data_IF_313762065387
#
_entry.id   IF_313762065387
#
_cell.length_a   1.000
_cell.length_b   1.000
_cell.length_c   1.000
_cell.angle_alpha   90.00
_cell.angle_beta   90.00
_cell.angle_gamma   90.00
#
_symmetry.space_group_name_H-M   'P 1'
#
loop_
_entity.id
_entity.type
_entity.pdbx_description
1 polymer ?
#
# COMPACT_ATOMS: atom_id res chain seq x y z
N UNK A 1 7.81 14.28 -7.94
CA UNK A 1 6.26 13.26 -7.31
C UNK A 1 6.72 12.05 -8.47
N UNK A 2 6.49 10.57 -7.76
CA UNK A 2 6.52 9.62 -7.99
C UNK A 2 4.82 9.45 -8.63
N UNK A 3 4.85 7.73 -9.55
CA UNK A 3 3.64 7.87 -10.45
C UNK A 3 2.71 6.97 -9.31
N UNK A 4 1.44 7.10 -9.27
CA UNK A 4 0.38 5.96 -8.52
C UNK A 4 0.16 5.56 -9.51
N UNK A 5 0.47 3.98 -8.83
CA UNK A 5 0.18 2.49 -9.20
C UNK A 5 -0.72 1.87 -8.55
N UNK A 6 -1.72 1.91 -8.22
CA UNK A 6 -2.87 0.74 -7.48
C UNK A 6 -2.92 -0.21 -7.93
N UNK A 7 -3.35 -1.54 -7.52
CA UNK A 7 -3.83 -2.87 -7.92
C UNK A 7 -5.09 -2.65 -8.03
N UNK A 8 -5.72 -3.20 -8.88
CA UNK A 8 -7.37 -3.36 -8.40
C UNK A 8 -7.98 -3.23 -7.39
N UNK A 9 -7.55 -4.21 -6.86
CA UNK A 9 -8.17 -4.78 -5.39
C UNK A 9 -7.86 -3.31 -4.48
N UNK A 10 -6.78 -2.47 -4.43
CA UNK A 10 -6.52 -1.63 -3.71
C UNK A 10 -7.36 -0.28 -4.30
N UNK A 11 -7.61 -0.32 -5.69
CA UNK A 11 -8.66 0.73 -6.39
C UNK A 11 -9.92 0.45 -5.79
N UNK A 12 -10.45 -0.82 -5.61
CA UNK A 12 -11.46 -1.01 -5.09
C UNK A 12 -12.23 -0.30 -3.55
N UNK A 13 -10.67 -0.83 -2.91
CA UNK A 13 -11.35 -0.87 -1.23
C UNK A 13 -11.18 0.85 -1.40
N UNK A 14 -10.32 1.40 -2.16
CA UNK A 14 -10.58 2.91 -2.07
C UNK A 14 -11.72 3.44 -2.30
N UNK A 15 -12.52 3.43 -3.42
CA UNK A 15 -13.51 3.52 -3.81
C UNK A 15 -14.76 3.07 -2.91
N UNK A 16 -14.67 1.99 -2.24
CA UNK A 16 -15.59 1.95 -1.18
C UNK A 16 -14.96 2.55 0.12
N UNK A 17 -14.17 2.90 0.66
CA UNK A 17 -14.06 3.79 2.00
C UNK A 17 -14.33 5.26 1.40
N UNK A 18 -14.46 5.76 0.06
CA UNK A 18 -14.74 6.78 -0.14
C UNK A 18 -16.38 7.15 0.51
N UNK A 19 -17.41 5.88 0.25
CA UNK A 19 -18.67 5.92 0.60
C UNK A 19 -18.56 5.17 1.99
N UNK A 20 -18.33 4.64 2.90
CA UNK A 20 -18.49 4.16 4.25
C UNK A 20 -17.85 4.73 5.05
N UNK A 21 -16.67 5.24 4.90
CA UNK A 21 -16.15 6.02 5.81
C UNK A 21 -14.78 7.32 5.22
N UNK A 22 -15.47 8.40 5.45
CA UNK A 22 -15.24 9.54 4.45
C UNK A 22 -14.15 10.33 4.79
N UNK A 23 -14.50 9.66 6.28
CA UNK A 23 -13.24 11.24 7.38
C UNK A 23 -11.74 10.17 6.91
N UNK A 24 -12.19 8.53 7.20
CA UNK A 24 -10.85 8.08 6.80
C UNK A 24 -10.19 8.13 5.69
N UNK A 25 -10.94 8.04 4.41
CA UNK A 25 -10.44 8.23 3.24
C UNK A 25 -9.78 9.08 2.83
N UNK A 26 -9.91 10.36 3.68
CA UNK A 26 -9.37 11.71 3.15
C UNK A 26 -8.18 11.90 3.74
N UNK A 27 -8.22 10.67 5.21
CA UNK A 27 -6.62 10.98 5.85
C UNK A 27 -5.95 9.90 4.98
N UNK A 28 -6.61 8.61 4.51
CA UNK A 28 -5.91 7.80 3.19
C UNK A 28 -4.98 8.51 2.13
N UNK A 29 -6.06 9.45 1.48
CA UNK A 29 -5.60 10.71 0.63
C UNK A 29 -4.20 11.24 0.59
N UNK A 30 -4.55 11.70 1.70
CA UNK A 30 -3.21 12.33 2.28
C UNK A 30 -2.00 12.31 2.42
N UNK A 31 -2.32 10.16 3.11
CA UNK A 31 -1.25 9.61 3.22
C UNK A 31 -0.63 9.45 1.68
N UNK A 32 -1.83 8.98 0.64
CA UNK A 32 -1.17 8.35 -0.56
C UNK A 32 0.21 9.66 -1.19
N UNK A 33 -0.72 10.94 -1.24
CA UNK A 33 0.14 12.01 -1.72
C UNK A 33 1.53 12.15 -1.16
N UNK A 34 1.39 11.65 0.35
CA UNK A 34 2.81 12.37 1.02
C UNK A 34 3.89 10.98 0.65
N UNK A 35 3.61 9.61 0.14
CA UNK A 35 3.95 8.82 0.29
C UNK A 35 4.67 8.92 -1.35
N UNK A 36 3.36 9.49 -2.35
CA UNK A 36 4.70 9.93 -3.60
C UNK A 36 5.12 11.03 -3.62
N UNK A 37 5.16 11.44 -3.07
CA UNK A 37 6.43 12.31 -2.87
C UNK A 37 7.65 12.06 -1.99
N UNK A 38 7.49 11.49 -0.85
CA UNK A 38 8.88 10.58 0.22
C UNK A 38 8.08 9.17 0.58
N UNK A 39 8.25 8.06 -1.29
CA UNK A 39 7.90 6.84 -0.85
C UNK A 39 8.79 6.02 0.61
N UNK A 40 9.96 6.60 0.74
CA UNK A 40 11.17 6.02 1.79
C UNK A 40 10.53 6.04 3.47
N UNK A 41 9.26 7.30 3.50
CA UNK A 41 8.78 7.46 4.68
C UNK A 41 8.01 6.16 5.57
N UNK A 42 8.15 4.96 5.43
CA UNK A 42 7.74 3.76 5.65
C UNK A 42 7.67 3.50 7.06
N UNK A 43 6.43 2.99 7.70
CA UNK A 43 6.55 2.60 9.14
C UNK A 43 7.15 1.10 8.97
N UNK A 44 7.35 0.56 8.32
CA UNK A 44 8.05 -0.96 8.28
C UNK A 44 7.48 -1.81 7.39
N UNK A 45 7.92 -3.47 7.28
CA UNK A 45 7.57 -3.80 6.78
C UNK A 45 7.18 -4.99 7.04
N UNK A 46 6.34 -5.31 5.93
CA UNK A 46 5.35 -6.33 6.15
C UNK A 46 5.97 -8.11 6.28
N UNK A 47 5.28 -8.87 7.14
CA UNK A 47 5.74 -9.98 7.51
C UNK A 47 5.09 -10.89 6.91
N UNK A 48 4.51 -12.25 6.62
CA UNK A 48 3.87 -13.06 6.40
C UNK A 48 3.42 -12.67 4.87
N UNK A 49 1.73 -12.25 5.12
CA UNK A 49 0.80 -11.53 3.83
C UNK A 49 1.73 -10.82 3.39
N UNK A 50 2.14 -9.95 1.71
CA UNK A 50 2.91 -9.04 1.66
C UNK A 50 4.05 -9.01 1.79
N UNK A 51 4.91 -10.09 1.85
CA UNK A 51 6.06 -10.24 2.79
C UNK A 51 7.24 -9.58 2.12
N UNK A 52 7.70 -8.54 2.69
CA UNK A 52 8.89 -7.78 2.09
C UNK A 52 8.00 -5.93 1.56
N UNK A 53 6.93 -6.65 1.05
CA UNK A 53 6.70 -4.85 0.93
C UNK A 53 6.31 -3.89 2.10
N UNK A 54 6.21 -2.73 2.17
CA UNK A 54 6.21 -1.47 3.23
C UNK A 54 4.74 -1.27 3.39
N UNK A 55 4.57 -0.96 4.98
CA UNK A 55 4.09 -0.30 5.42
C UNK A 55 3.38 0.92 5.60
N UNK A 56 2.69 1.72 6.06
CA UNK A 56 2.47 3.20 5.93
C UNK A 56 1.11 3.04 7.02
N UNK A 57 1.23 3.45 8.53
CA UNK A 57 0.17 3.97 9.59
C UNK A 57 -0.40 5.20 8.43
N UNK A 58 -2.39 5.23 8.45
CA UNK A 58 -2.53 6.53 8.63
C UNK A 58 -2.96 7.05 9.48
N UNK A 59 -2.56 8.84 9.62
CA UNK A 59 -3.26 9.35 10.80
C UNK A 59 -3.36 8.87 12.33
N UNK A 60 -4.71 8.53 12.55
CA UNK A 60 -4.67 8.05 14.00
C UNK A 60 -4.39 6.30 13.69
N UNK A 61 -3.56 5.62 13.18
CA UNK A 61 -3.48 4.43 13.32
C UNK A 61 -4.51 3.72 12.95
N UNK A 62 -5.82 3.63 12.60
CA UNK A 62 -6.72 3.48 11.90
C UNK A 62 -6.71 2.57 10.89
N UNK A 63 -5.98 2.54 10.24
CA UNK A 63 -5.91 2.14 8.68
C UNK A 63 -4.22 2.06 8.60
N UNK A 64 -3.67 0.85 7.39
CA UNK A 64 -2.33 0.96 6.87
C UNK A 64 -2.92 0.40 5.47
N UNK A 65 -1.98 1.30 4.93
CA UNK A 65 -1.51 1.15 3.34
C UNK A 65 -0.33 -0.30 3.18
N UNK A 66 -0.31 -0.83 2.38
CA UNK A 66 0.79 -1.43 1.98
C UNK A 66 1.12 -1.23 0.47
N UNK A 67 2.13 -0.77 -0.17
CA UNK A 67 2.77 -0.14 -0.91
C UNK A 67 4.50 -0.95 -0.93
N UNK A 68 4.93 -1.04 -2.41
CA UNK A 68 6.28 -0.55 -2.23
C UNK A 68 6.62 0.18 -3.49
N UNK A 69 7.88 0.93 -3.06
CA UNK A 69 8.54 1.49 -3.89
C UNK A 69 9.45 1.05 -5.35
N UNK A 70 8.90 1.80 -6.41
CA UNK A 70 9.70 0.41 -7.88
C UNK A 70 11.07 0.72 -7.57
N UNK A 71 11.52 1.91 -7.40
CA UNK A 71 12.67 1.98 -7.06
C UNK A 71 13.80 0.91 -6.47
N UNK A 72 13.50 0.56 -5.45
CA UNK A 72 13.88 -0.72 -4.31
C UNK A 72 14.06 -1.78 -5.63
N UNK A 73 13.17 -2.06 -6.20
CA UNK A 73 12.82 -3.56 -7.61
C UNK A 73 13.70 -3.33 -8.14
N UNK A 74 14.24 -1.99 -8.62
CA UNK A 74 15.50 -1.93 -9.66
C UNK A 74 17.02 -2.26 -9.10
N UNK A 75 16.86 -1.64 -7.78
CA UNK A 75 18.01 -1.66 -6.89
C UNK A 75 17.99 -2.80 -6.75
N UNK A 76 17.10 -4.27 -6.73
CA UNK A 76 17.75 -5.28 -5.89
C UNK A 76 17.35 -6.46 -7.16
N UNK A 77 17.33 -5.95 -8.76
CA UNK A 77 17.15 -6.67 -9.84
C UNK A 77 15.85 -7.30 -10.08
N UNK A 78 14.62 -7.07 -9.35
CA UNK A 78 13.21 -7.38 -9.54
C UNK A 78 12.44 -6.93 -10.23
N UNK A 79 13.01 -6.61 -11.20
CA UNK A 79 12.48 -5.57 -12.29
C UNK A 79 10.88 -6.82 -12.76
N UNK A 80 11.60 -8.02 -12.93
CA UNK A 80 10.64 -8.73 -13.71
C UNK A 80 9.05 -8.68 -12.63
N UNK A 81 9.22 -7.85 -11.60
CA UNK A 81 7.68 -7.72 -10.75
C UNK A 81 7.04 -7.06 -11.55
N UNK A 82 7.77 -5.81 -11.92
CA UNK A 82 7.54 -4.62 -12.31
C UNK A 82 7.32 -4.13 -13.68
N UNK A 83 7.86 -4.87 -14.78
CA UNK A 83 8.45 -4.58 -15.72
C UNK A 83 8.03 -3.94 -16.93
N UNK A 84 6.44 -3.65 -16.75
CA UNK A 84 6.15 -2.85 -17.51
C UNK A 84 5.33 -1.00 -17.05
N UNK A 85 5.71 -1.48 -15.64
CA UNK A 85 5.45 0.06 -15.10
C UNK A 85 6.48 0.75 -14.82
N UNK A 86 6.48 1.92 -14.98
CA UNK A 86 7.46 3.15 -15.12
C UNK A 86 8.51 3.30 -13.70
N UNK A 87 9.72 3.45 -14.12
CA UNK A 87 10.79 3.38 -13.26
C UNK A 87 10.31 4.29 -11.54
N UNK A 88 9.51 5.21 -11.93
CA UNK A 88 9.36 6.21 -10.92
C UNK A 88 8.24 6.02 -10.04
N UNK A 89 7.56 4.59 -10.06
CA UNK A 89 5.82 4.15 -9.58
C UNK A 89 6.38 3.86 -7.90
N UNK A 90 4.97 4.11 -7.31
CA UNK A 90 4.85 3.60 -6.22
C UNK A 90 4.14 3.07 -6.37
N UNK A 91 4.01 1.39 -6.24
CA UNK A 91 2.65 0.37 -5.99
C UNK A 91 2.30 0.15 -4.75
N UNK A 92 0.35 0.50 -5.30
CA UNK A 92 -0.31 0.33 -3.63
C UNK A 92 -1.00 -1.40 -4.01
N UNK A 93 -0.61 -1.83 -2.91
CA UNK A 93 -1.21 -3.33 -2.93
C UNK A 93 -2.77 -3.36 -2.54
N UNK A 94 -2.78 -2.95 -1.02
CA UNK A 94 -3.73 -3.01 0.03
C UNK A 94 -4.42 -1.89 0.86
N UNK A 95 -5.21 -1.82 1.46
CA UNK A 95 -5.63 -0.94 2.57
C UNK A 95 -6.41 -2.08 3.53
N UNK A 96 -5.94 -1.80 4.92
CA UNK A 96 -6.94 -2.44 5.79
C UNK A 96 -6.99 -1.66 7.06
N UNK A 97 -8.34 -1.83 7.78
CA UNK A 97 -8.41 -1.27 8.76
C UNK A 97 -8.01 -2.37 9.94
N UNK A 98 -7.08 -1.56 11.15
CA UNK A 98 -6.68 -2.63 12.12
C UNK A 98 -7.58 -3.30 12.58
N UNK A 99 -8.45 -3.62 12.28
CA UNK A 99 -9.61 -4.60 13.21
C UNK A 99 -9.72 -5.78 12.60
N UNK A 100 -9.52 -5.14 10.78
CA UNK A 100 -9.59 -6.23 10.01
C UNK A 100 -7.88 -7.88 9.93
N UNK A 101 -7.09 -7.13 10.99
CA UNK A 101 -5.40 -7.84 10.90
C UNK A 101 -5.68 -9.15 11.08
N UNK A 102 -6.55 -9.76 12.25
CA UNK A 102 -6.93 -11.36 11.77
C UNK A 102 -7.55 -11.48 10.75
N UNK A 103 -8.64 -11.07 9.94
CA UNK A 103 -8.94 -11.84 8.58
C UNK A 103 -7.78 -11.66 8.04
N UNK A 104 -7.03 -11.14 7.94
CA UNK A 104 -5.94 -11.10 6.45
C UNK A 104 -5.02 -12.05 6.70
N UNK A 105 -4.65 -11.97 8.51
CA UNK A 105 -3.68 -13.26 8.86
C UNK A 105 -4.42 -14.82 8.48
N UNK A 106 -5.43 -14.79 8.72
CA UNK A 106 -6.23 -16.27 8.24
C UNK A 106 -6.15 -16.16 6.40
N UNK A 107 -6.34 -15.42 5.85
CA UNK A 107 -6.08 -15.34 4.81
C UNK A 107 -4.76 -16.18 4.14
N UNK A 108 -3.51 -15.65 5.12
CA UNK A 108 -2.43 -16.00 4.90
C UNK A 108 -1.95 -17.50 4.73
N UNK A 109 -2.61 -18.05 5.40
CA UNK A 109 -2.77 -19.85 5.63
C UNK A 109 -3.14 -20.04 4.04
N UNK A 110 -3.43 -19.40 3.51
CA UNK A 110 -4.34 -19.72 2.08
C UNK A 110 -3.06 -19.53 0.96
N UNK A 111 -2.01 -18.46 1.17
CA UNK A 111 -0.89 -18.31 0.46
C UNK A 111 0.34 -19.70 0.05
#
# INVERSE_FOLDING_TARGET
MHHYQPTEHFSKKLLHLKKSDPQGYGRIRRTIDRLLVEPDGADGRMVGLYHGRLKKYVGRRDYRIIYYWCNLCHKANKRQHCGTIPDNSVIFFDIYHKKDKKKIKKNISYA
#
